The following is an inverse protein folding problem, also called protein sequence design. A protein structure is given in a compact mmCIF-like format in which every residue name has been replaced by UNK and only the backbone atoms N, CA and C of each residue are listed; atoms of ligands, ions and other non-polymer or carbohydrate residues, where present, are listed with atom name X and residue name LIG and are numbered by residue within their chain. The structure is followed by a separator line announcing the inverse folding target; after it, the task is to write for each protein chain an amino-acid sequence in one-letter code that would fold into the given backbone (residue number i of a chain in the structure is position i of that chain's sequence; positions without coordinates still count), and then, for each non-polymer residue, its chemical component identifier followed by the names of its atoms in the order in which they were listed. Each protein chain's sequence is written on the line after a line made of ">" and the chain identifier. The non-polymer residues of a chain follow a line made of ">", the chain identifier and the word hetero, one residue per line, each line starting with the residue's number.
data_IF_693844651721
#
_entry.id   IF_693844651721
#
_cell.length_a   1.000
_cell.length_b   1.000
_cell.length_c   1.000
_cell.angle_alpha   90.00
_cell.angle_beta   90.00
_cell.angle_gamma   90.00
#
_symmetry.space_group_name_H-M   'P 1'
#
loop_
_entity.id
_entity.type
_entity.pdbx_description
1 polymer ?
#
# COMPACT_ATOMS: atom_id res chain seq x y z
N UNK A 1 -8.51 35.67 -9.28
CA UNK A 1 -7.76 34.44 -9.28
C UNK A 1 -7.95 33.21 -8.23
N UNK A 2 -8.39 32.43 -8.30
CA UNK A 2 -9.07 31.26 -7.40
C UNK A 2 -7.59 30.63 -6.72
N UNK A 3 -7.19 30.63 -6.17
CA UNK A 3 -6.06 29.69 -5.51
C UNK A 3 -6.52 28.39 -5.09
N UNK A 4 -5.69 27.24 -5.55
CA UNK A 4 -5.94 26.00 -4.70
C UNK A 4 -6.10 25.98 -3.68
N UNK A 5 -6.80 25.63 -2.99
CA UNK A 5 -6.87 25.09 -1.86
C UNK A 5 -5.41 24.28 -1.14
N UNK A 6 -5.05 24.59 -0.29
CA UNK A 6 -3.59 23.86 0.41
C UNK A 6 -4.47 22.67 1.12
N UNK A 7 -3.78 21.54 1.12
CA UNK A 7 -4.16 20.64 2.07
C UNK A 7 -2.68 19.66 2.18
N UNK A 8 -3.40 19.33 3.73
CA UNK A 8 -1.86 18.48 4.22
C UNK A 8 -2.62 16.42 4.32
N UNK A 9 -1.80 16.07 4.09
CA UNK A 9 -2.20 14.66 4.41
C UNK A 9 -1.69 14.46 5.84
N UNK A 10 -2.06 13.50 6.35
CA UNK A 10 -1.15 13.22 7.65
C UNK A 10 -2.15 11.83 8.52
N UNK A 11 -1.51 11.23 9.26
CA UNK A 11 -1.99 10.05 9.85
C UNK A 11 -2.72 8.71 9.38
N UNK A 12 -2.25 7.36 8.87
CA UNK A 12 -2.70 6.28 8.47
C UNK A 12 -3.65 6.09 9.45
N UNK A 13 -4.87 6.04 9.14
CA UNK A 13 -6.17 5.58 10.46
C UNK A 13 -6.69 3.99 10.09
N UNK A 14 -6.38 3.48 8.55
CA UNK A 14 -6.97 2.21 8.35
C UNK A 14 -6.06 1.45 7.59
N UNK A 15 -4.97 0.29 7.53
CA UNK A 15 -4.48 -0.39 6.53
C UNK A 15 -5.35 -2.04 6.37
N UNK A 16 -5.50 -2.24 5.20
CA UNK A 16 -6.22 -3.41 5.14
C UNK A 16 -5.32 -4.35 3.95
N UNK A 17 -5.57 -5.48 3.89
CA UNK A 17 -4.78 -6.49 2.77
C UNK A 17 -6.18 -6.97 1.74
N UNK A 18 -5.89 -7.50 0.97
CA UNK A 18 -7.25 -8.44 0.55
C UNK A 18 -6.49 -9.72 0.66
N UNK A 19 -6.95 -10.74 1.33
CA UNK A 19 -6.28 -12.38 1.89
C UNK A 19 -7.19 -13.37 1.10
N UNK A 20 -6.68 -14.56 0.98
CA UNK A 20 -7.53 -15.69 0.40
C UNK A 20 -7.06 -16.15 -0.92
N UNK A 21 -7.06 -17.22 -1.18
CA UNK A 21 -6.66 -17.74 -2.57
C UNK A 21 -7.93 -17.89 -3.63
N UNK A 22 -8.25 -17.83 -4.91
CA UNK A 22 -9.44 -17.81 -5.48
C UNK A 22 -10.66 -17.27 -5.14
N UNK A 23 -10.62 -16.13 -6.11
CA UNK A 23 -12.11 -15.37 -6.76
C UNK A 23 -13.09 -14.82 -5.11
N UNK A 24 -12.71 -15.09 -4.31
CA UNK A 24 -13.67 -14.38 -2.49
C UNK A 24 -12.41 -13.85 -1.81
N UNK A 25 -11.77 -12.89 -2.16
CA UNK A 25 -10.71 -12.29 -1.93
C UNK A 25 -11.64 -11.68 -0.18
N UNK A 26 -11.44 -11.99 0.93
CA UNK A 26 -11.88 -11.15 2.18
C UNK A 26 -10.49 -10.36 2.70
N UNK A 27 -11.36 -9.51 3.20
CA UNK A 27 -10.78 -7.84 3.72
C UNK A 27 -9.88 -8.41 4.67
N UNK A 28 -8.49 -8.73 5.18
CA UNK A 28 -8.02 -8.64 6.26
C UNK A 28 -7.30 -7.06 6.62
N UNK A 29 -7.85 -6.81 8.01
CA UNK A 29 -7.55 -5.08 8.63
C UNK A 29 -6.51 -5.56 9.31
N UNK A 30 -5.70 -4.57 8.87
CA UNK A 30 -4.03 -4.88 9.91
C UNK A 30 -4.54 -4.14 11.02
N UNK A 31 -3.62 -4.27 12.15
CA UNK A 31 -3.80 -3.75 13.42
C UNK A 31 -2.10 -3.82 13.72
N UNK A 32 -1.93 -2.31 14.27
CA UNK A 32 -0.81 -2.13 15.28
C UNK A 32 0.08 -1.37 14.05
N UNK A 33 -0.01 -0.62 12.57
CA UNK A 33 0.27 -0.43 12.42
C UNK A 33 1.43 0.91 12.66
N UNK A 34 2.62 1.13 12.67
CA UNK A 34 3.52 1.93 13.36
C UNK A 34 3.61 3.28 11.89
N UNK A 35 3.64 2.69 10.62
CA UNK A 35 4.62 3.28 9.43
C UNK A 35 4.16 2.43 8.06
N UNK A 36 3.48 3.36 7.48
CA UNK A 36 3.00 3.15 5.91
C UNK A 36 3.75 3.89 5.33
N UNK A 37 5.52 3.76 4.76
CA UNK A 37 5.78 4.39 3.48
C UNK A 37 5.66 3.94 2.17
N UNK A 38 4.78 4.18 1.55
CA UNK A 38 5.01 4.22 -0.09
C UNK A 38 6.26 4.92 -0.65
N UNK A 39 7.36 4.25 -1.60
CA UNK A 39 8.11 4.72 -2.50
C UNK A 39 8.46 4.49 -3.75
N UNK A 40 8.50 5.66 -4.96
CA UNK A 40 8.87 4.98 -6.20
C UNK A 40 10.21 5.83 -6.59
N UNK A 41 10.70 4.58 -6.88
CA UNK A 41 12.08 4.93 -7.37
C UNK A 41 12.09 4.73 -9.40
N UNK A 42 12.78 4.85 -9.62
CA UNK A 42 12.94 5.06 -11.12
C UNK A 42 14.97 5.23 -11.48
N UNK A 43 15.27 4.31 -11.71
CA UNK A 43 16.83 4.52 -12.00
C UNK A 43 16.71 4.56 -13.44
N UNK A 44 17.90 5.14 -13.85
CA UNK A 44 18.29 5.60 -15.25
C UNK A 44 19.68 4.83 -15.27
N UNK A 45 19.88 4.50 -16.94
CA UNK A 45 21.54 3.98 -17.41
C UNK A 45 21.72 4.85 -18.27
N UNK A 46 23.03 5.82 -18.74
CA UNK A 46 23.82 6.23 -19.03
C UNK A 46 24.23 4.84 -20.32
N UNK A 47 23.48 5.33 -21.76
CA UNK A 47 24.69 4.18 -22.30
C UNK A 47 25.92 5.37 -23.08
N UNK A 48 27.15 5.14 -22.72
CA UNK A 48 28.51 5.75 -23.10
C UNK A 48 28.39 5.33 -24.54
N UNK A 49 28.96 6.11 -25.31
CA UNK A 49 29.87 5.56 -26.91
C UNK A 49 30.88 6.92 -26.94
N UNK A 50 32.03 6.60 -27.28
CA UNK A 50 33.38 7.63 -27.97
C UNK A 50 33.29 8.68 -26.56
N UNK A 51 33.31 8.34 -24.92
CA UNK A 51 33.25 8.62 -24.10
C UNK A 51 32.31 9.75 -23.86
N UNK A 52 31.23 9.91 -24.60
CA UNK A 52 29.72 10.77 -25.00
C UNK A 52 29.21 9.82 -24.35
N UNK A 53 28.27 10.26 -23.03
CA UNK A 53 26.44 10.06 -23.12
C UNK A 53 26.02 10.25 -24.38
N UNK A 54 25.30 9.08 -24.94
CA UNK A 54 24.47 8.75 -26.43
C UNK A 54 23.27 8.62 -25.88
N UNK A 55 22.89 8.05 -25.14
CA UNK A 55 21.71 7.94 -24.42
C UNK A 55 21.26 7.64 -23.15
N UNK A 56 20.29 7.90 -22.70
CA UNK A 56 19.96 8.09 -21.25
C UNK A 56 18.69 6.75 -21.33
N UNK A 57 18.82 5.51 -20.92
CA UNK A 57 17.30 4.65 -20.74
C UNK A 57 17.12 4.60 -19.67
N UNK A 58 15.48 4.90 -19.48
CA UNK A 58 15.03 5.19 -18.16
C UNK A 58 14.46 3.81 -17.59
N UNK A 59 14.51 3.10 -16.71
CA UNK A 59 14.02 1.87 -16.23
C UNK A 59 12.34 2.05 -15.92
N UNK A 60 11.82 1.00 -15.68
CA UNK A 60 10.47 0.99 -15.44
C UNK A 60 10.07 1.64 -13.95
N UNK A 61 9.16 2.27 -13.64
CA UNK A 61 9.05 2.95 -12.63
C UNK A 61 8.87 1.54 -11.17
N UNK A 62 9.68 1.89 -9.45
CA UNK A 62 9.45 0.43 -9.20
C UNK A 62 9.00 1.14 -8.08
N UNK A 63 7.76 0.86 -7.62
CA UNK A 63 6.79 1.17 -6.44
C UNK A 63 7.20 0.00 -5.49
N UNK A 64 7.76 0.76 -3.98
CA UNK A 64 7.77 -0.64 -2.96
C UNK A 64 7.17 0.31 -1.78
N UNK A 65 6.62 -0.29 -0.58
CA UNK A 65 6.05 -0.13 0.61
C UNK A 65 6.62 -0.28 1.52
N UNK A 66 7.19 0.07 2.32
CA UNK A 66 8.01 -0.09 3.72
C UNK A 66 6.82 -0.35 4.60
N UNK A 67 6.09 -0.93 5.44
CA UNK A 67 5.46 -1.14 6.74
C UNK A 67 5.99 -1.62 7.86
N UNK A 68 5.76 -0.51 9.10
CA UNK A 68 6.51 -1.59 10.27
C UNK A 68 5.33 -1.23 11.01
N UNK A 69 5.09 -2.89 11.45
CA UNK A 69 3.96 -3.19 12.64
C UNK A 69 4.54 -3.39 13.61
N UNK A 70 3.55 -3.37 14.78
CA UNK A 70 3.78 -3.85 16.49
C UNK A 70 3.65 -5.09 16.45
N UNK A 71 2.46 -5.43 15.58
CA UNK A 71 1.92 -7.25 15.78
C UNK A 71 1.33 -7.39 13.71
N UNK A 72 1.66 -8.75 13.68
CA UNK A 72 1.19 -8.98 12.60
C UNK A 72 -0.04 -10.40 13.35
N UNK A 73 -1.25 -9.98 12.84
CA UNK A 73 -2.30 -11.02 12.88
C UNK A 73 -2.38 -12.09 12.17
N UNK A 74 -2.54 -13.63 12.53
CA UNK A 74 -2.14 -14.38 12.15
C UNK A 74 -2.52 -15.05 10.41
N UNK A 75 -3.69 -14.15 10.15
CA UNK A 75 -4.13 -14.05 8.70
C UNK A 75 -3.57 -13.01 8.00
N UNK A 76 -2.82 -11.96 8.26
CA UNK A 76 -1.95 -11.24 7.56
C UNK A 76 -0.80 -12.56 7.69
N UNK A 77 -0.44 -13.08 8.31
CA UNK A 77 1.15 -13.74 8.45
C UNK A 77 1.18 -15.29 6.95
N UNK A 78 -0.41 -15.66 7.09
CA UNK A 78 -0.86 -16.18 6.03
C UNK A 78 -0.43 -15.33 4.84
N UNK A 79 -1.50 -14.48 4.61
CA UNK A 79 -1.50 -13.81 3.55
C UNK A 79 -0.23 -13.67 3.10
N UNK A 80 0.87 -13.26 3.80
CA UNK A 80 2.28 -12.99 3.78
C UNK A 80 3.33 -14.20 3.22
N UNK A 81 2.95 -15.03 3.40
CA UNK A 81 3.31 -16.34 2.84
C UNK A 81 3.90 -17.22 3.68
N UNK A 82 3.76 -17.06 5.05
CA UNK A 82 3.82 -18.21 5.65
C UNK A 82 2.87 -19.27 6.17
N UNK A 83 3.65 -20.20 6.81
CA UNK A 83 2.46 -21.50 7.14
C UNK A 83 2.08 -21.64 8.54
N UNK A 84 1.16 -21.88 9.08
CA UNK A 84 0.59 -22.13 10.51
C UNK A 84 1.15 -23.73 10.80
N UNK A 85 2.32 -23.67 11.27
CA UNK A 85 2.45 -25.52 11.63
C UNK A 85 2.77 -25.43 13.48
N UNK A 86 2.13 -26.05 13.97
CA UNK A 86 1.67 -25.93 15.64
C UNK A 86 1.85 -25.23 16.84
N UNK A 87 0.76 -23.87 16.21
CA UNK A 87 1.25 -23.06 17.13
C UNK A 87 1.74 -21.38 16.55
N UNK A 88 3.10 -22.07 15.56
CA UNK A 88 4.05 -21.40 15.30
C UNK A 88 3.64 -20.75 13.72
N UNK A 89 5.15 -20.07 13.35
CA UNK A 89 4.66 -19.58 11.44
C UNK A 89 6.05 -20.70 11.30
N UNK A 90 5.97 -20.79 9.62
CA UNK A 90 7.06 -21.05 8.84
C UNK A 90 7.25 -20.42 7.31
N UNK A 91 7.95 -19.40 7.47
CA UNK A 91 7.87 -19.12 6.49
C UNK A 91 8.26 -20.25 5.14
N UNK A 92 7.19 -20.26 3.98
CA UNK A 92 6.92 -21.23 2.76
C UNK A 92 8.05 -20.84 1.49
N UNK A 93 7.72 -19.77 1.80
CA UNK A 93 8.93 -19.40 0.71
C UNK A 93 7.94 -18.77 -0.80
N UNK A 94 6.99 -18.84 -0.45
CA UNK A 94 6.03 -18.96 -1.28
C UNK A 94 5.02 -17.62 -0.90
N UNK A 95 4.94 -16.71 -2.15
CA UNK A 95 4.34 -15.54 -1.33
C UNK A 95 2.94 -14.63 -2.80
N UNK A 96 1.94 -15.26 -1.95
CA UNK A 96 1.10 -14.82 -2.98
C UNK A 96 0.75 -13.63 -3.12
N UNK A 97 0.65 -12.73 -4.37
CA UNK A 97 0.24 -11.45 -4.68
C UNK A 97 -0.95 -11.06 -3.89
N UNK A 98 -1.30 -9.67 -2.90
CA UNK A 98 -2.80 -9.14 -2.07
C UNK A 98 -2.14 -7.86 -2.97
N UNK A 99 -3.49 -7.24 -2.79
CA UNK A 99 -4.06 -6.09 -2.93
C UNK A 99 -4.19 -5.40 -1.41
N UNK A 100 -3.35 -4.03 -1.23
CA UNK A 100 -3.28 -3.65 0.11
C UNK A 100 -3.59 -2.13 -0.15
N UNK A 101 -4.49 -1.47 0.68
CA UNK A 101 -5.07 -0.37 1.08
C UNK A 101 -4.68 0.36 2.48
N UNK A 102 -4.74 1.68 2.36
CA UNK A 102 -4.86 3.01 3.47
C UNK A 102 -5.61 4.08 3.50
N UNK A 103 -5.94 4.17 4.53
CA UNK A 103 -6.80 5.61 4.82
C UNK A 103 -6.10 6.40 5.31
N UNK A 104 -5.82 7.67 4.81
CA UNK A 104 -5.59 8.80 5.30
C UNK A 104 -6.00 9.96 5.99
N UNK A 105 -6.26 10.49 7.24
CA UNK A 105 -6.51 11.94 6.92
C UNK A 105 -5.84 13.28 5.97
N UNK A 106 -7.11 13.99 5.57
CA UNK A 106 -6.63 15.08 4.84
C UNK A 106 -7.28 16.38 5.56
N UNK A 107 -6.58 17.34 5.50
CA UNK A 107 -6.57 18.34 6.14
C UNK A 107 -6.60 19.46 5.38
N UNK A 108 -7.92 20.66 5.34
CA UNK A 108 -7.45 21.76 4.35
C UNK A 108 -7.40 23.26 4.99
N UNK A 109 -6.89 24.17 4.05
CA UNK A 109 -6.56 25.22 4.68
C UNK A 109 -7.67 26.32 5.43
N UNK A 110 -9.05 25.19 5.12
CA UNK A 110 -10.59 26.28 5.37
C UNK A 110 -10.94 25.43 6.62
N UNK A 111 -9.93 24.44 7.47
CA UNK A 111 -10.38 23.47 8.29
C UNK A 111 -11.35 22.48 8.06
N UNK A 112 -11.75 21.99 6.82
CA UNK A 112 -12.24 21.02 6.00
C UNK A 112 -11.12 19.62 6.31
N UNK A 113 -11.86 18.61 7.72
CA UNK A 113 -11.32 17.48 7.42
C UNK A 113 -11.52 16.24 6.45
N UNK A 114 -11.36 15.29 5.89
CA UNK A 114 -11.45 14.39 4.49
C UNK A 114 -10.37 13.35 4.92
N UNK A 115 -11.05 12.02 4.22
CA UNK A 115 -10.10 11.03 3.93
C UNK A 115 -9.92 10.76 2.72
N UNK A 116 -8.59 10.06 2.27
CA UNK A 116 -8.00 9.75 1.38
C UNK A 116 -7.82 8.50 1.31
N UNK A 117 -8.44 7.78 0.46
CA UNK A 117 -7.88 6.11 0.36
C UNK A 117 -6.65 5.83 -0.99
N UNK A 118 -5.85 5.68 -0.22
CA UNK A 118 -5.05 4.51 -1.02
C UNK A 118 -4.73 3.49 -1.57
N UNK A 119 -5.11 2.88 -2.67
CA UNK A 119 -5.32 1.38 -2.93
C UNK A 119 -3.75 1.16 -4.00
N UNK A 120 -2.77 -0.24 -3.52
CA UNK A 120 -1.52 -0.75 -3.98
C UNK A 120 -2.62 -2.46 -4.40
N UNK A 121 -1.86 -2.85 -5.80
CA UNK A 121 -2.11 -3.58 -6.88
C UNK A 121 -1.08 -4.64 -6.81
N UNK A 122 -1.45 -5.89 -6.58
CA UNK A 122 -0.78 -6.99 -6.88
C UNK A 122 0.75 -7.06 -6.14
N UNK A 123 0.61 -6.31 -4.59
CA UNK A 123 1.73 -6.42 -3.97
C UNK A 123 2.00 -7.68 -3.63
N UNK A 124 3.29 -7.73 -3.64
CA UNK A 124 4.37 -8.88 -3.19
C UNK A 124 5.30 -9.01 -1.87
N UNK A 125 5.24 -9.80 -1.00
CA UNK A 125 5.82 -9.37 0.59
C UNK A 125 7.79 -9.75 -0.58
N UNK A 126 8.37 -8.66 0.20
CA UNK A 126 9.56 -8.56 -0.21
C UNK A 126 10.37 -9.57 1.53
N UNK A 127 11.42 -8.54 1.35
CA UNK A 127 12.56 -8.42 2.26
C UNK A 127 11.73 -8.30 4.21
N UNK A 128 11.85 -9.13 5.54
CA UNK A 128 10.94 -8.68 6.37
C UNK A 128 12.37 -8.93 7.20
N UNK A 129 12.47 -7.59 8.17
CA UNK A 129 13.49 -7.64 9.39
C UNK A 129 12.51 -6.90 10.73
N UNK A 130 13.08 -8.16 11.55
CA UNK A 130 12.78 -7.16 13.13
C UNK A 130 13.88 -6.80 14.00
N UNK A 131 13.19 -5.95 14.66
CA UNK A 131 14.45 -5.08 15.03
C UNK A 131 14.40 -5.64 16.78
N UNK A 132 15.31 -5.83 17.15
CA UNK A 132 15.31 -5.76 18.78
C UNK A 132 16.47 -4.50 19.01
N UNK A 133 15.42 -3.78 19.68
CA UNK A 133 16.04 -2.49 20.40
C UNK A 133 16.36 -2.94 21.85
N UNK A 134 18.14 -3.16 22.45
CA UNK A 134 17.94 -3.02 23.89
C UNK A 134 17.35 -2.18 25.29
N UNK A 135 16.53 -2.49 25.47
CA UNK A 135 15.61 -1.40 26.31
C UNK A 135 16.93 -0.71 27.30
N UNK A 136 17.09 0.40 27.00
CA UNK A 136 18.16 1.68 27.88
C UNK A 136 17.13 2.18 28.44
N UNK A 137 16.92 2.63 29.66
CA UNK A 137 16.30 3.34 30.61
C UNK A 137 14.72 3.58 29.73
N UNK A 138 13.98 3.14 28.59
CA UNK A 138 13.10 3.87 27.69
C UNK A 138 12.11 2.45 27.27
N UNK A 139 10.77 1.66 27.64
CA UNK A 139 10.31 0.76 27.01
C UNK A 139 10.09 1.35 25.59
N UNK A 140 10.89 0.43 24.63
CA UNK A 140 10.62 0.71 23.19
C UNK A 140 9.93 -0.35 22.62
N UNK A 141 8.81 -0.85 22.36
CA UNK A 141 8.16 -1.36 21.40
C UNK A 141 9.15 -2.20 20.19
N UNK A 142 9.16 -3.26 20.42
CA UNK A 142 9.63 -4.21 18.87
C UNK A 142 8.54 -3.93 17.80
N UNK A 143 9.28 -3.71 16.63
CA UNK A 143 8.52 -3.30 15.48
C UNK A 143 9.24 -4.48 14.62
N UNK A 144 8.26 -4.90 13.35
CA UNK A 144 8.14 -6.09 12.41
C UNK A 144 8.36 -4.63 11.13
N UNK A 145 9.51 -5.17 10.53
CA UNK A 145 9.64 -4.13 9.25
C UNK A 145 9.43 -5.08 7.87
N UNK A 146 8.54 -4.42 7.02
CA UNK A 146 8.38 -5.45 5.62
C UNK A 146 7.89 -4.50 4.77
N UNK A 147 8.93 -4.73 3.90
CA UNK A 147 8.85 -4.29 2.29
C UNK A 147 8.28 -5.31 1.11
N UNK A 148 7.45 -4.34 0.41
CA UNK A 148 6.27 -5.05 -0.46
C UNK A 148 6.75 -4.35 -1.81
N UNK A 149 6.80 -5.17 -2.83
CA UNK A 149 6.86 -4.76 -4.25
C UNK A 149 6.02 -5.06 -4.93
N UNK A 150 5.06 -3.58 -5.37
CA UNK A 150 3.81 -3.63 -6.15
C UNK A 150 3.80 -3.48 -7.48
N UNK A 151 3.51 -4.47 -8.04
CA UNK A 151 3.83 -4.83 -9.45
C UNK A 151 2.33 -4.38 -10.55
N UNK A 152 1.55 -3.72 -9.22
CA UNK A 152 0.46 -3.57 -10.76
C UNK A 152 -0.72 -4.85 -11.07
N UNK A 153 -1.84 -3.99 -11.63
CA UNK A 153 -3.19 -4.79 -11.99
C UNK A 153 -3.57 -4.54 -13.30
N UNK A 154 -3.90 -5.35 -14.20
CA UNK A 154 -4.42 -5.07 -15.39
C UNK A 154 -6.17 -5.23 -15.15
N UNK A 155 -6.58 -3.91 -15.20
CA UNK A 155 -8.28 -3.91 -14.75
C UNK A 155 -9.10 -4.40 -16.59
N UNK A 156 -8.21 -4.53 -17.24
CA UNK A 156 -8.84 -4.59 -18.79
C UNK A 156 -9.86 -3.24 -19.08
N UNK A 157 -9.27 -1.86 -18.50
CA UNK A 157 -10.34 -1.31 -18.82
C UNK A 157 -9.60 0.11 -20.15
N UNK A 158 -8.10 -0.65 -20.39
CA UNK A 158 -7.26 0.37 -21.67
C UNK A 158 -6.06 1.20 -20.65
N UNK A 159 -6.16 1.08 -19.57
CA UNK A 159 -5.09 2.10 -18.68
C UNK A 159 -4.18 1.27 -18.57
N UNK A 160 -3.76 -0.42 -19.22
CA UNK A 160 -2.77 -0.76 -18.69
C UNK A 160 -2.18 -1.47 -17.33
N UNK A 161 -1.21 -1.67 -16.92
CA UNK A 161 -0.53 -1.99 -15.20
C UNK A 161 -1.24 -0.50 -14.47
N UNK A 162 -2.17 -0.69 -13.62
CA UNK A 162 -2.53 -0.10 -12.86
C UNK A 162 -1.77 -0.11 -11.37
N UNK A 163 -0.31 -0.18 -10.91
CA UNK A 163 0.14 -0.05 -9.58
C UNK A 163 -0.54 0.87 -7.72
N UNK A 164 -1.14 1.73 -8.35
CA UNK A 164 -1.87 2.76 -7.36
C UNK A 164 -3.05 3.41 -7.57
N UNK A 165 -4.05 3.50 -6.93
CA UNK A 165 -5.50 3.88 -6.99
C UNK A 165 -5.53 5.00 -6.16
N UNK A 166 -5.70 6.15 -6.42
CA UNK A 166 -5.95 7.79 -4.89
C UNK A 166 -7.32 8.30 -5.25
N UNK A 167 -7.60 8.33 -4.61
CA UNK A 167 -9.08 8.65 -4.32
C UNK A 167 -9.18 9.61 -2.89
N UNK A 168 -9.96 10.81 -2.49
CA UNK A 168 -10.50 11.77 -1.58
C UNK A 168 -11.98 11.29 -1.54
N UNK A 169 -12.05 11.28 -0.57
CA UNK A 169 -13.57 10.95 -0.77
C UNK A 169 -14.57 12.30 -0.37
N UNK A 170 -15.36 12.50 -1.19
CA UNK A 170 -16.49 13.98 -2.03
C UNK A 170 -18.01 13.09 -0.98
N UNK A 171 -18.87 14.02 -0.98
CA UNK A 171 -20.34 14.22 -0.98
C UNK A 171 -20.71 13.04 -2.62
N UNK A 172 -20.29 13.06 -3.26
CA UNK A 172 -20.55 12.47 -4.77
C UNK A 172 -20.20 11.26 -4.04
N UNK A 173 -18.95 10.93 -4.05
CA UNK A 173 -18.37 9.24 -3.84
C UNK A 173 -18.30 8.68 -2.11
N UNK A 174 -19.15 9.22 -1.49
CA UNK A 174 -18.86 9.03 0.02
C UNK A 174 -19.86 7.35 0.15
N UNK A 175 -20.68 7.10 -0.34
CA UNK A 175 -21.40 5.55 -0.53
C UNK A 175 -20.54 4.71 -0.59
N UNK A 176 -19.65 4.77 -1.89
CA UNK A 176 -18.77 3.89 -2.23
C UNK A 176 -17.44 3.82 -1.80
N UNK A 177 -17.20 5.17 -1.33
CA UNK A 177 -15.78 5.43 -0.59
C UNK A 177 -15.68 4.24 1.05
N UNK A 178 -17.21 4.51 1.76
CA UNK A 178 -17.27 4.11 2.81
C UNK A 178 -17.36 2.27 3.25
N UNK A 179 -17.69 1.79 2.09
CA UNK A 179 -17.67 0.62 1.59
C UNK A 179 -16.06 -0.21 1.95
N UNK A 180 -15.06 0.70 2.10
CA UNK A 180 -13.70 -0.14 1.98
C UNK A 180 -13.78 -0.59 3.47
N UNK A 181 -14.39 -0.44 4.60
CA UNK A 181 -14.51 -1.24 5.41
C UNK A 181 -14.94 -2.85 5.39
N UNK A 182 -15.68 -3.26 4.39
CA UNK A 182 -15.47 -4.26 3.74
C UNK A 182 -15.01 -4.79 2.62
N UNK A 183 -14.06 -4.46 1.89
CA UNK A 183 -13.49 -4.64 1.13
C UNK A 183 -12.40 -3.64 0.25
N UNK A 184 -11.78 -4.45 -0.50
CA UNK A 184 -10.39 -3.73 -1.12
C UNK A 184 -11.25 -2.88 -2.31
N UNK A 185 -11.32 -1.58 -2.23
CA UNK A 185 -11.76 -1.04 -3.39
C UNK A 185 -11.47 -0.70 -4.45
N UNK A 186 -11.36 -0.40 -5.69
CA UNK A 186 -11.02 -0.89 -7.42
C UNK A 186 -11.62 0.67 -7.67
N UNK A 187 -10.89 0.77 -8.92
CA UNK A 187 -11.44 2.32 -9.17
C UNK A 187 -12.36 1.80 -10.21
N UNK A 188 -12.81 0.53 -10.70
CA UNK A 188 -14.01 0.55 -11.10
C UNK A 188 -15.32 0.70 -10.40
N UNK A 189 -15.12 0.07 -8.88
CA UNK A 189 -16.36 0.56 -8.07
C UNK A 189 -16.50 2.25 -7.89
N UNK A 190 -16.06 3.01 -8.44
CA UNK A 190 -16.31 4.92 -8.38
C UNK A 190 -16.69 4.96 -9.86
N UNK A 191 -16.38 4.32 -10.65
CA UNK A 191 -17.06 4.31 -12.63
C UNK A 191 -18.21 4.89 -12.59
N UNK A 192 -19.62 3.92 -11.57
CA UNK A 192 -21.12 3.95 -11.91
C UNK A 192 -21.78 5.73 -11.09
N UNK A 193 -21.07 6.46 -10.95
CA UNK A 193 -21.57 7.70 -10.25
C UNK A 193 -21.67 8.90 -11.58
N UNK A 194 -21.48 8.63 -12.85
CA UNK A 194 -21.41 9.75 -13.92
C UNK A 194 -22.54 9.87 -14.75
N UNK A 195 -23.62 10.05 -14.30
CA UNK A 195 -24.81 10.62 -15.22
C UNK A 195 -24.92 11.75 -14.96
#
# INVERSE_FOLDING_TARGET
>A
MVYATRTITHGTENVAMSGGTGGTATRIQSTGVAKFNPSIDQDSKDVKADARTHMTLQNPKKLTIEIDNYQYSDDEMLQMGFTKVNGGFVDSGSYAPFDIQRITTVDSEDGTKTKKLDVYFNATSGSYTESDDEDDDEINPKTYTRTLTVKGKDFGDGNGLVKQFTIVRTAKNATVFDTNESKILKPSDFKTGGA
#
